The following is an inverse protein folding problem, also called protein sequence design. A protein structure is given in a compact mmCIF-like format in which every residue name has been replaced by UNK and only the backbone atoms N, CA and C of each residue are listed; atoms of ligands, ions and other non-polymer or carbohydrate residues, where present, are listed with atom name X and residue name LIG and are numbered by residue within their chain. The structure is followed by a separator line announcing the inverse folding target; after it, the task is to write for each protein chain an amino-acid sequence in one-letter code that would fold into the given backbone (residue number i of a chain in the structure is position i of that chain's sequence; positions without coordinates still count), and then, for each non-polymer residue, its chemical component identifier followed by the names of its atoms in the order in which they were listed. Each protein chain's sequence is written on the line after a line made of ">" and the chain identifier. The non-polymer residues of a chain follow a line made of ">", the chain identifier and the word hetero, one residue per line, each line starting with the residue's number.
data_IF_117333586453
#
_entry.id   IF_117333586453
#
_cell.length_a   1.000
_cell.length_b   1.000
_cell.length_c   1.000
_cell.angle_alpha   90.00
_cell.angle_beta   90.00
_cell.angle_gamma   90.00
#
_symmetry.space_group_name_H-M   'P 1'
#
loop_
_entity.id
_entity.type
_entity.pdbx_description
1 polymer ?
#
# COMPACT_ATOMS: atom_id res chain seq x y z
N UNK A 1 7.44 -13.63 4.20
CA UNK A 1 6.00 -13.15 3.90
C UNK A 1 5.16 -14.09 3.48
N UNK A 2 4.14 -14.52 3.65
CA UNK A 2 3.42 -15.48 3.36
C UNK A 2 1.78 -14.61 2.92
N UNK A 3 1.54 -14.71 1.86
CA UNK A 3 0.21 -14.04 0.77
C UNK A 3 -1.05 -14.75 1.12
N UNK A 4 -2.23 -13.47 1.67
CA UNK A 4 -3.03 -13.90 2.45
C UNK A 4 -3.35 -13.77 4.05
N UNK A 5 -2.35 -13.95 4.55
CA UNK A 5 -1.63 -13.53 6.09
C UNK A 5 -1.72 -12.10 6.07
N UNK A 6 -2.17 -12.47 7.74
CA UNK A 6 -1.89 -10.49 8.68
C UNK A 6 -1.08 -10.58 8.86
N UNK A 7 -0.13 -9.21 9.04
CA UNK A 7 0.55 -8.72 9.86
C UNK A 7 0.65 -7.31 10.45
N UNK A 8 0.89 -7.08 11.41
CA UNK A 8 1.31 -6.00 11.94
C UNK A 8 2.16 -5.06 11.42
N UNK A 9 2.26 -3.91 11.52
CA UNK A 9 2.99 -2.99 10.76
C UNK A 9 4.67 -2.80 11.54
N UNK A 10 4.59 -3.71 12.68
CA UNK A 10 5.98 -4.12 13.51
C UNK A 10 6.73 -5.15 12.88
N UNK A 11 5.69 -6.12 12.57
CA UNK A 11 6.19 -7.24 11.71
C UNK A 11 6.13 -7.03 10.64
N UNK A 12 5.79 -6.38 9.50
CA UNK A 12 5.98 -5.92 8.45
C UNK A 12 7.69 -5.48 8.38
N UNK A 13 7.59 -4.25 8.96
CA UNK A 13 8.75 -3.69 8.98
C UNK A 13 10.75 -4.80 9.27
N UNK A 14 9.64 -5.70 10.21
CA UNK A 14 10.41 -6.77 11.08
C UNK A 14 11.14 -7.67 9.83
N UNK A 15 9.85 -7.94 9.01
CA UNK A 15 10.65 -9.00 7.68
C UNK A 15 10.60 -8.77 6.54
N UNK A 16 11.38 -7.37 6.56
CA UNK A 16 11.88 -6.48 5.63
C UNK A 16 12.83 -5.85 5.50
N UNK A 17 13.38 -6.19 6.52
CA UNK A 17 14.67 -5.94 7.26
C UNK A 17 14.78 -4.01 7.43
N UNK A 18 13.78 -3.56 7.55
CA UNK A 18 13.64 -1.98 7.79
C UNK A 18 13.77 -1.94 9.56
N UNK A 19 13.45 -2.81 10.21
CA UNK A 19 13.88 -2.77 11.90
C UNK A 19 15.49 -2.92 11.95
N UNK A 20 16.24 -2.00 12.08
CA UNK A 20 17.93 -2.42 12.57
C UNK A 20 18.16 -1.40 13.53
N UNK A 21 19.04 -2.12 14.88
CA UNK A 21 19.53 -1.48 15.71
C UNK A 21 19.82 0.21 14.84
N UNK A 22 20.58 0.54 13.75
CA UNK A 22 21.32 1.44 13.28
C UNK A 22 19.72 2.04 12.91
N UNK A 23 18.66 1.73 12.22
CA UNK A 23 17.13 2.29 11.25
C UNK A 23 16.60 2.43 12.44
N UNK A 24 16.11 3.09 13.21
CA UNK A 24 15.14 3.46 14.03
C UNK A 24 13.75 3.86 12.91
N UNK A 25 12.44 2.46 13.64
CA UNK A 25 11.24 2.91 12.73
C UNK A 25 10.84 4.34 12.64
N UNK A 26 11.20 5.30 13.50
CA UNK A 26 10.26 6.84 13.76
C UNK A 26 10.30 7.29 12.24
N UNK A 27 10.85 7.49 11.61
CA UNK A 27 10.72 7.84 10.19
C UNK A 27 10.16 6.89 9.08
N UNK A 28 9.12 6.12 9.74
CA UNK A 28 8.15 5.26 8.67
C UNK A 28 6.40 6.14 8.85
N UNK A 29 6.53 7.29 8.41
CA UNK A 29 4.96 8.03 8.38
C UNK A 29 3.96 8.03 7.48
N UNK A 30 4.46 7.70 6.27
CA UNK A 30 3.61 7.92 4.78
C UNK A 30 2.64 6.80 4.65
N UNK A 31 3.14 5.50 5.24
CA UNK A 31 2.39 4.06 4.69
C UNK A 31 2.93 3.50 3.45
N UNK A 32 3.65 3.92 3.16
CA UNK A 32 5.28 3.09 2.21
C UNK A 32 6.46 2.82 2.30
N UNK A 33 7.08 2.06 2.02
CA UNK A 33 8.00 1.79 2.71
C UNK A 33 8.89 1.32 1.29
N UNK A 34 10.21 1.99 1.17
CA UNK A 34 11.88 1.32 0.55
C UNK A 34 11.74 0.15 1.52
N UNK A 35 12.23 -1.10 0.86
CA UNK A 35 13.17 -2.09 1.52
C UNK A 35 14.12 -2.42 0.53
N UNK A 36 15.64 -1.86 0.55
CA UNK A 36 16.30 -1.79 -0.53
C UNK A 36 16.88 -2.87 -0.71
N UNK A 37 17.64 -3.74 0.66
CA UNK A 37 17.83 -5.25 0.53
C UNK A 37 16.95 -6.00 -0.44
N UNK A 38 15.80 -5.94 -0.08
CA UNK A 38 14.30 -6.54 -1.49
C UNK A 38 14.34 -6.25 -2.55
N UNK A 39 15.03 -5.22 -2.81
CA UNK A 39 14.52 -4.28 -4.47
C UNK A 39 13.05 -4.32 -4.13
N UNK A 40 12.27 -3.77 -3.13
CA UNK A 40 10.45 -3.73 -2.88
C UNK A 40 9.79 -2.29 -2.00
N UNK A 41 8.94 -2.22 -2.84
CA UNK A 41 7.90 -1.18 -2.43
C UNK A 41 7.12 -1.86 -1.60
N UNK A 42 6.87 -1.56 0.04
CA UNK A 42 5.52 -2.01 -0.12
C UNK A 42 4.61 -1.36 0.69
N UNK A 43 3.77 -0.64 0.01
CA UNK A 43 2.63 -0.24 0.48
C UNK A 43 1.18 -0.59 1.49
N UNK A 44 1.21 0.06 2.46
CA UNK A 44 0.49 -0.17 3.86
C UNK A 44 -0.48 0.86 3.78
N UNK A 45 -1.80 0.28 3.12
CA UNK A 45 -3.24 0.89 2.53
C UNK A 45 -4.26 0.59 3.66
N UNK A 46 -4.37 1.39 4.37
CA UNK A 46 -5.98 1.73 5.11
C UNK A 46 -7.15 2.04 3.86
N UNK A 47 -7.91 0.79 3.95
CA UNK A 47 -9.31 1.37 3.10
C UNK A 47 -10.01 2.06 3.76
N UNK A 48 -10.65 2.32 4.67
CA UNK A 48 -11.73 3.55 5.64
C UNK A 48 -10.81 4.57 6.51
N UNK A 49 -10.53 5.64 5.85
CA UNK A 49 -10.15 6.60 6.73
C UNK A 49 -11.26 7.02 7.52
N UNK A 50 -10.61 6.97 9.12
CA UNK A 50 -12.16 7.43 10.20
C UNK A 50 -12.03 8.98 9.51
N UNK A 51 -13.56 9.22 10.04
CA UNK A 51 -13.91 11.04 10.14
C UNK A 51 -12.81 12.05 11.07
N UNK A 52 -12.40 11.60 11.79
CA UNK A 52 -11.15 11.92 12.45
C UNK A 52 -10.04 12.41 11.55
N UNK A 53 -9.61 11.57 10.65
CA UNK A 53 -8.26 11.44 9.88
C UNK A 53 -8.82 12.41 8.74
N UNK A 54 -9.56 12.61 8.66
CA UNK A 54 -10.10 13.66 7.45
C UNK A 54 -8.93 15.03 7.38
N UNK A 55 -7.97 15.07 6.60
CA UNK A 55 -7.14 16.51 6.27
C UNK A 55 -7.95 16.26 4.53
N UNK A 56 -7.79 17.53 4.09
CA UNK A 56 -8.35 17.46 2.54
C UNK A 56 -7.58 16.83 1.78
N UNK A 57 -6.03 16.75 2.21
CA UNK A 57 -5.36 16.50 1.77
C UNK A 57 -5.12 15.13 1.05
N UNK A 58 -5.78 14.04 1.92
CA UNK A 58 -5.55 12.95 2.18
C UNK A 58 -6.49 11.71 1.66
N UNK A 59 -7.48 12.51 0.71
CA UNK A 59 -8.35 11.80 -0.10
C UNK A 59 -7.92 10.68 -1.34
N UNK A 60 -6.75 9.98 -0.62
CA UNK A 60 -6.54 9.25 -1.71
C UNK A 60 -7.36 7.88 -1.96
N UNK A 61 -7.96 7.40 -3.02
CA UNK A 61 -8.88 6.53 -3.40
C UNK A 61 -7.83 5.49 -3.55
N UNK A 62 -8.00 4.58 -2.51
CA UNK A 62 -7.43 3.01 -2.50
C UNK A 62 -8.54 1.65 -2.81
N UNK A 63 -8.37 1.23 -4.05
CA UNK A 63 -9.51 0.75 -4.14
C UNK A 63 -9.52 -0.91 -5.02
N UNK A 64 -10.00 -1.90 -4.80
CA UNK A 64 -10.05 -2.31 -5.55
C UNK A 64 -11.20 -2.73 -6.99
N UNK A 65 -10.30 -3.10 -8.09
CA UNK A 65 -11.69 -2.76 -9.31
C UNK A 65 -11.82 -3.92 -9.85
N UNK A 66 -11.03 -5.06 -9.26
CA UNK A 66 -11.48 -6.43 -9.38
C UNK A 66 -11.10 -7.39 -8.74
N UNK A 67 -11.00 -8.80 -8.81
CA UNK A 67 -10.65 -9.54 -7.65
C UNK A 67 -9.05 -9.68 -7.88
N UNK A 68 -8.43 -9.64 -8.91
CA UNK A 68 -6.97 -9.17 -9.54
C UNK A 68 -6.24 -8.10 -9.55
N UNK A 69 -6.95 -6.69 -9.85
CA UNK A 69 -6.78 -5.16 -9.62
C UNK A 69 -6.99 -4.52 -8.73
N UNK A 70 -5.94 -3.66 -8.54
CA UNK A 70 -5.96 -2.87 -7.34
C UNK A 70 -5.34 -1.24 -8.09
N UNK A 71 -6.38 -0.22 -7.96
CA UNK A 71 -6.31 1.20 -7.90
C UNK A 71 -5.44 1.35 -6.66
N UNK A 72 -4.16 2.21 -6.49
CA UNK A 72 -3.94 2.91 -5.27
C UNK A 72 -3.26 4.21 -5.71
N UNK A 73 -3.42 5.55 -5.36
CA UNK A 73 -2.51 6.44 -5.14
C UNK A 73 -1.49 6.40 -4.21
N UNK A 74 -0.43 7.73 -5.04
CA UNK A 74 1.07 8.04 -4.10
C UNK A 74 0.63 9.21 -3.36
N UNK A 75 1.46 9.34 -2.38
CA UNK A 75 1.47 10.59 -1.75
C UNK A 75 1.85 11.73 -2.28
N UNK A 76 0.90 12.85 -2.05
CA UNK A 76 0.36 13.97 -2.88
C UNK A 76 2.29 14.81 -3.08
N UNK A 77 3.11 14.69 -2.63
CA UNK A 77 4.34 14.86 -2.98
C UNK A 77 5.03 14.08 -4.11
N UNK A 78 4.94 12.76 -4.12
CA UNK A 78 5.63 11.94 -5.39
C UNK A 78 4.77 12.32 -6.43
N UNK A 79 6.10 13.08 -7.40
CA UNK A 79 5.70 12.97 -8.73
C UNK A 79 5.82 12.12 -9.56
N UNK A 80 5.45 12.10 -10.81
CA UNK A 80 6.00 11.14 -11.87
C UNK A 80 7.25 11.22 -12.21
N UNK A 81 7.30 12.55 -12.12
CA UNK A 81 9.54 12.91 -12.34
C UNK A 81 10.06 12.22 -11.20
N UNK A 82 9.64 12.24 -10.09
CA UNK A 82 10.41 12.02 -8.71
C UNK A 82 11.51 10.59 -9.02
N UNK A 83 12.37 10.16 -7.76
CA UNK A 83 13.15 9.12 -7.84
C UNK A 83 11.61 8.15 -7.69
N UNK A 84 11.29 8.34 -6.77
CA UNK A 84 10.12 7.52 -5.85
C UNK A 84 8.74 7.21 -6.80
N UNK A 85 8.71 8.30 -7.49
CA UNK A 85 7.17 8.21 -8.89
C UNK A 85 7.93 7.02 -9.69
N UNK A 86 9.14 7.73 -10.38
CA UNK A 86 9.79 6.51 -11.37
C UNK A 86 10.29 4.99 -10.85
N UNK A 87 10.66 4.99 -9.87
CA UNK A 87 10.99 3.64 -9.74
C UNK A 87 9.45 3.07 -9.39
N UNK A 88 7.96 3.06 -9.02
CA UNK A 88 6.85 2.63 -9.17
C UNK A 88 6.48 2.54 -10.58
N UNK A 89 6.64 3.35 -11.71
CA UNK A 89 6.25 3.79 -12.66
C UNK A 89 6.88 2.56 -13.89
N UNK A 90 8.40 2.36 -13.84
CA UNK A 90 9.30 1.33 -14.30
C UNK A 90 9.54 0.41 -13.65
N UNK A 91 8.77 -0.16 -12.61
CA UNK A 91 8.53 -1.69 -11.87
C UNK A 91 9.19 -2.69 -12.89
N UNK A 92 8.03 -3.11 -13.63
CA UNK A 92 9.10 -4.09 -14.37
C UNK A 92 9.87 -4.15 -15.24
N UNK A 93 10.67 -3.24 -15.90
CA UNK A 93 11.61 -3.06 -16.47
C UNK A 93 13.28 -2.37 -15.33
N UNK A 94 12.59 -2.80 -14.40
CA UNK A 94 13.24 -2.09 -13.11
C UNK A 94 13.99 -3.41 -12.22
N UNK A 95 12.75 -4.24 -12.53
CA UNK A 95 12.75 -5.50 -12.03
C UNK A 95 12.42 -5.17 -10.27
N UNK A 96 12.32 -4.40 -10.11
CA UNK A 96 11.42 -4.07 -8.38
C UNK A 96 10.43 -4.51 -7.99
N UNK A 97 9.73 -4.93 -7.05
CA UNK A 97 8.83 -5.67 -6.78
C UNK A 97 7.61 -4.82 -5.75
N UNK A 98 6.74 -4.93 -6.01
CA UNK A 98 5.62 -4.13 -4.96
C UNK A 98 4.84 -4.86 -4.24
N UNK A 99 4.75 -4.94 -2.92
CA UNK A 99 3.77 -5.38 -2.28
C UNK A 99 2.42 -4.32 -1.41
N UNK A 100 1.20 -4.88 -1.56
CA UNK A 100 -0.10 -4.07 -0.94
C UNK A 100 -0.13 -4.82 0.24
N UNK A 101 -0.18 -4.28 1.16
CA UNK A 101 -0.82 -4.16 2.56
C UNK A 101 -2.18 -3.65 3.07
N UNK A 102 -3.15 -4.37 3.23
CA UNK A 102 -4.59 -3.40 3.40
C UNK A 102 -5.42 -3.79 4.52
N UNK A 103 -5.88 -2.78 4.87
CA UNK A 103 -6.58 -3.21 5.81
C UNK A 103 -8.12 -1.90 6.28
N UNK A 104 -8.57 -2.87 6.44
CA UNK A 104 -10.29 -1.67 6.62
C UNK A 104 -10.18 -0.53 7.45
N UNK A 105 -9.89 -0.38 8.67
CA UNK A 105 -9.71 0.83 9.48
C UNK A 105 -8.56 0.50 10.34
N UNK A 106 -8.25 1.59 10.29
CA UNK A 106 -6.56 2.29 11.09
C UNK A 106 -6.51 1.70 12.47
N UNK A 107 -7.68 1.85 14.03
CA UNK A 107 -7.44 1.45 15.25
C UNK A 107 -8.83 0.31 15.14
N UNK A 108 -8.58 -0.76 15.56
CA UNK A 108 -9.72 -1.26 16.96
C UNK A 108 -10.13 -0.47 17.65
N UNK A 109 -11.56 -0.31 18.43
CA UNK A 109 -11.81 0.33 19.02
C UNK A 109 -11.26 0.31 20.57
N UNK A 110 -10.32 -0.32 20.70
CA UNK A 110 -9.55 -0.31 21.91
C UNK A 110 -8.18 -0.15 21.71
N UNK A 111 -7.39 0.84 21.11
CA UNK A 111 -6.36 1.54 20.80
C UNK A 111 -5.14 0.61 20.36
N UNK A 112 -5.60 -0.32 19.53
CA UNK A 112 -4.14 -0.87 19.05
C UNK A 112 -4.59 -1.08 17.19
N UNK A 113 -3.80 -0.58 17.07
CA UNK A 113 -3.71 -0.61 14.94
C UNK A 113 -3.95 -2.13 14.40
N UNK A 114 -4.94 -1.76 13.76
CA UNK A 114 -5.63 -3.11 12.86
C UNK A 114 -4.30 -3.93 11.83
N UNK A 115 -4.40 -5.38 12.23
CA UNK A 115 -3.36 -6.09 11.22
C UNK A 115 -3.17 -5.56 9.72
N UNK A 116 -2.83 -5.74 8.85
CA UNK A 116 -2.98 -5.56 7.23
C UNK A 116 -2.88 -6.86 7.08
N UNK A 117 -3.81 -7.21 5.92
CA UNK A 117 -4.20 -8.37 4.91
C UNK A 117 -2.73 -8.09 3.88
N UNK A 118 -1.73 -9.21 4.13
CA UNK A 118 -0.93 -8.99 2.68
C UNK A 118 -1.87 -9.54 1.50
N UNK A 119 -2.01 -9.41 0.50
CA UNK A 119 -2.64 -9.59 -1.27
C UNK A 119 -2.01 -10.00 -1.73
N UNK A 120 -0.67 -9.79 -1.90
CA UNK A 120 0.55 -10.30 -2.46
C UNK A 120 1.45 -8.76 -3.24
N UNK A 121 2.03 -9.63 -4.29
CA UNK A 121 2.86 -9.20 -5.60
C UNK A 121 1.92 -8.27 -6.43
N UNK A 122 2.66 -7.21 -6.65
CA UNK A 122 1.77 -6.43 -7.77
C UNK A 122 2.45 -6.08 -8.77
N UNK A 123 1.72 -5.87 -9.77
CA UNK A 123 2.71 -5.30 -11.45
C UNK A 123 2.24 -4.46 -11.49
N UNK A 124 2.88 -3.39 -11.65
CA UNK A 124 2.46 -2.42 -12.86
C UNK A 124 1.24 -2.10 -14.07
N UNK A 125 0.33 -1.77 -14.33
CA UNK A 125 -0.53 -1.70 -15.55
C UNK A 125 -0.49 -0.48 -16.32
N UNK A 126 -1.18 0.28 -14.91
CA UNK A 126 -1.14 1.82 -16.39
C UNK A 126 -1.03 3.22 -15.10
N UNK A 127 -0.98 4.47 -15.01
CA UNK A 127 -0.96 5.46 -14.52
C UNK A 127 -1.62 6.56 -15.25
N UNK A 128 -2.03 7.84 -14.30
CA UNK A 128 -2.81 8.65 -14.56
C UNK A 128 -2.37 9.51 -13.32
N UNK A 129 -2.29 11.10 -13.64
CA UNK A 129 -2.10 12.34 -12.69
C UNK A 129 -0.67 12.54 -12.58
N UNK A 130 -0.16 13.42 -12.18
CA UNK A 130 1.39 14.36 -12.32
C UNK A 130 1.60 14.15 -10.45
N UNK A 131 1.32 14.56 -9.67
CA UNK A 131 1.31 14.29 -8.31
C UNK A 131 -0.25 14.95 -7.25
N UNK A 132 -0.34 13.78 -6.73
CA UNK A 132 -0.49 12.37 -6.60
C UNK A 132 -0.60 11.52 -7.87
N UNK A 133 -0.11 10.60 -8.01
CA UNK A 133 -0.14 9.33 -9.15
C UNK A 133 -0.70 8.59 -8.77
N UNK A 134 -2.08 8.28 -9.63
CA UNK A 134 -2.80 7.21 -9.81
C UNK A 134 -2.22 5.87 -10.19
N UNK A 135 -2.18 4.86 -9.80
CA UNK A 135 -1.49 3.95 -10.73
C UNK A 135 -2.51 2.67 -10.00
N UNK A 136 -2.90 1.72 -11.54
CA UNK A 136 -3.38 0.14 -11.25
C UNK A 136 -1.74 -0.79 -11.55
N UNK A 137 -2.70 -1.09 -10.83
CA UNK A 137 -1.99 -2.66 -10.38
C UNK A 137 -2.60 -4.05 -10.84
N UNK A 138 -1.82 -5.38 -11.18
CA UNK A 138 -2.35 -6.34 -11.46
C UNK A 138 -2.18 -7.48 -10.17
N UNK A 139 -2.59 -8.15 -9.24
CA UNK A 139 -1.97 -9.05 -8.14
C UNK A 139 -2.13 -10.29 -8.80
N UNK A 140 -0.93 -11.05 -8.46
CA UNK A 140 -0.45 -12.38 -8.63
C UNK A 140 -1.94 -13.72 -8.20
N UNK A 141 -2.12 -13.14 -7.00
CA UNK A 141 -3.42 -13.64 -6.40
C UNK A 141 -4.74 -13.16 -5.91
N UNK A 142 -5.83 -13.58 -6.45
CA UNK A 142 -7.22 -13.14 -6.23
C UNK A 142 -7.20 -12.71 -4.56
N UNK A 143 -8.02 -11.37 -4.51
CA UNK A 143 -8.02 -11.27 -3.21
C UNK A 143 -9.40 -11.98 -2.60
N UNK A 144 -8.90 -12.25 -1.03
CA UNK A 144 -9.64 -13.37 -0.39
C UNK A 144 -11.40 -12.51 -1.00
N UNK A 145 -12.55 -12.95 -0.77
CA UNK A 145 -14.00 -12.79 -1.16
C UNK A 145 -14.28 -11.81 -0.47
N UNK A 146 -13.85 -12.14 0.51
CA UNK A 146 -14.40 -11.00 2.02
C UNK A 146 -13.52 -9.77 2.19
N UNK A 147 -12.52 -9.96 1.64
CA UNK A 147 -11.74 -8.37 1.99
C UNK A 147 -11.50 -7.67 0.53
N UNK A 148 -11.87 -8.73 -0.58
CA UNK A 148 -12.49 -7.51 -2.07
C UNK A 148 -14.22 -7.20 -1.91
N UNK A 149 -14.80 -7.71 -1.25
CA UNK A 149 -16.60 -6.96 -0.87
C UNK A 149 -15.70 -5.35 -0.16
N UNK A 150 -14.48 -5.39 1.00
CA UNK A 150 -14.39 -4.51 1.47
C UNK A 150 -13.55 -3.52 0.45
N UNK A 151 -12.76 -3.51 -0.22
CA UNK A 151 -11.97 -3.05 -0.80
C UNK A 151 -12.46 -2.48 -2.16
N UNK A 152 -13.66 -2.98 -2.95
CA UNK A 152 -14.35 -2.39 -3.72
C UNK A 152 -15.74 -1.42 -3.22
N UNK A 153 -15.85 -1.88 -2.13
CA UNK A 153 -17.15 -0.87 -1.41
C UNK A 153 -16.66 0.55 -1.48
N UNK A 154 -15.51 1.06 -1.53
CA UNK A 154 -14.49 2.35 -1.40
C UNK A 154 -14.88 2.85 -2.44
N UNK A 155 -14.52 2.46 -3.71
CA UNK A 155 -15.41 2.92 -5.02
C UNK A 155 -17.18 3.83 -5.20
N UNK A 156 -17.77 3.14 -4.41
CA UNK A 156 -18.80 3.40 -4.28
C UNK A 156 -19.52 4.21 -3.28
N UNK A 157 -18.76 4.45 -2.32
CA UNK A 157 -18.83 5.89 -1.27
C UNK A 157 -18.68 7.38 -1.55
#
# INVERSE_FOLDING_TARGET
>A
LLTHARYRREEILAALDHATPERLPGNFREGVLWADDWNTDAFLITLKKSDSEFTPTTMYEDYAISPTRFHWESQSTTRVSSPTGQRYLNQNAAGTNVLLFTRERGAWEFGRGAPYLLLGTAHYVSHEGEAPIAITYDLDRPIPTDHFQVAAAVQVS
#
